data_IF_079950919253
#
_entry.id   IF_079950919253
#
_cell.length_a   1.000
_cell.length_b   1.000
_cell.length_c   1.000
_cell.angle_alpha   90.00
_cell.angle_beta   90.00
_cell.angle_gamma   90.00
#
_symmetry.space_group_name_H-M   'P 1'
#
loop_
_entity.id
_entity.type
_entity.pdbx_description
1 polymer ?
#
# COMPACT_ATOMS: atom_id res chain seq x y z
N UNK A 1 -14.37 11.79 -2.01
CA UNK A 1 -13.40 11.69 -2.11
C UNK A 1 -12.71 10.91 -3.40
N UNK A 2 -12.35 12.15 -4.17
CA UNK A 2 -11.24 11.32 -5.32
C UNK A 2 -10.05 10.99 -4.98
N UNK A 3 -9.48 9.61 -4.64
CA UNK A 3 -8.22 9.39 -4.48
C UNK A 3 -7.69 8.02 -5.39
N UNK A 4 -6.89 8.52 -5.77
CA UNK A 4 -5.79 7.72 -7.43
C UNK A 4 -4.49 7.15 -6.20
N UNK A 5 -3.92 6.34 -6.63
CA UNK A 5 -2.92 5.55 -6.20
C UNK A 5 -2.12 5.96 -8.09
N UNK A 6 -0.91 6.91 -7.95
CA UNK A 6 -0.13 7.49 -9.00
C UNK A 6 0.36 6.24 -9.46
N UNK A 7 1.31 6.22 -8.34
CA UNK A 7 3.01 5.20 -8.38
C UNK A 7 3.13 4.54 -7.23
N UNK A 8 3.84 3.60 -6.83
CA UNK A 8 4.23 3.07 -5.85
C UNK A 8 5.24 1.92 -6.41
N UNK A 9 6.10 1.66 -5.06
CA UNK A 9 7.27 1.30 -5.39
C UNK A 9 7.48 0.66 -3.83
N UNK A 10 7.88 -1.03 -4.16
CA UNK A 10 7.54 -1.79 -2.51
C UNK A 10 8.78 -2.62 -2.52
N UNK A 11 9.84 -2.93 -1.54
CA UNK A 11 10.85 -4.07 -1.80
C UNK A 11 10.61 -4.72 -0.71
N UNK A 12 11.23 -5.75 -0.93
CA UNK A 12 11.31 -6.62 0.14
C UNK A 12 12.93 -7.89 -0.23
N UNK A 13 13.72 -7.76 0.73
CA UNK A 13 14.85 -8.77 0.40
C UNK A 13 14.96 -9.17 1.46
N UNK A 14 15.75 -10.39 1.61
CA UNK A 14 16.10 -11.07 2.30
C UNK A 14 17.10 -10.69 3.43
N UNK A 15 16.93 -10.38 4.80
CA UNK A 15 17.72 -9.80 5.98
C UNK A 15 17.56 -8.54 6.05
N UNK A 16 16.67 -7.40 5.03
CA UNK A 16 16.34 -6.31 5.02
C UNK A 16 14.94 -5.94 5.33
N UNK A 17 15.00 -4.62 6.02
CA UNK A 17 13.44 -4.50 6.62
C UNK A 17 12.78 -4.01 5.37
N UNK A 18 11.02 -4.53 4.75
CA UNK A 18 10.15 -4.34 3.84
C UNK A 18 10.39 -2.62 4.27
N UNK A 19 9.96 -2.10 2.72
CA UNK A 19 10.06 -0.71 2.54
C UNK A 19 8.75 -0.02 1.56
N UNK A 20 7.84 0.67 1.24
CA UNK A 20 7.52 1.45 0.67
C UNK A 20 7.28 2.97 0.31
N UNK A 21 6.84 3.15 -0.66
CA UNK A 21 6.88 4.79 -1.47
C UNK A 21 5.79 4.26 -1.89
N UNK A 22 4.94 5.82 -1.92
CA UNK A 22 3.70 5.82 -2.77
C UNK A 22 3.60 7.18 -3.09
N UNK A 23 2.96 7.36 -4.28
CA UNK A 23 2.61 8.92 -4.72
C UNK A 23 0.96 8.71 -4.92
N UNK A 24 0.16 8.95 -4.33
CA UNK A 24 -1.10 9.45 -4.07
C UNK A 24 -1.80 10.74 -4.00
N UNK A 25 -2.55 10.92 -5.39
CA UNK A 25 -3.79 11.97 -5.48
C UNK A 25 -4.74 11.79 -4.75
N UNK A 26 -5.07 13.29 -3.56
CA UNK A 26 -6.40 12.79 -2.85
C UNK A 26 -6.70 14.67 -2.98
N UNK A 27 -8.26 14.61 -3.52
CA UNK A 27 -8.75 15.49 -3.82
C UNK A 27 -8.01 16.59 -5.08
N UNK A 28 -7.41 15.57 -5.97
CA UNK A 28 -6.24 17.00 -7.14
C UNK A 28 -5.19 16.94 -6.23
N UNK A 29 -4.74 17.19 -5.21
CA UNK A 29 -3.45 17.35 -4.87
C UNK A 29 -3.00 15.84 -4.55
N UNK A 30 -1.39 16.49 -5.36
CA UNK A 30 -0.63 15.11 -4.72
C UNK A 30 -0.07 14.45 -3.38
N UNK A 31 0.32 13.53 -3.06
CA UNK A 31 1.12 13.44 -2.14
C UNK A 31 1.85 11.90 -1.70
N UNK A 32 2.88 12.30 -1.58
CA UNK A 32 4.20 10.97 -1.11
C UNK A 32 4.96 10.68 -0.28
N UNK A 33 4.51 9.47 0.33
CA UNK A 33 5.01 9.49 1.62
C UNK A 33 6.00 7.56 1.33
N UNK A 34 6.86 7.67 2.06
CA UNK A 34 7.64 6.17 2.71
C UNK A 34 7.58 5.83 3.56
N UNK A 35 7.56 4.24 3.91
CA UNK A 35 7.88 3.69 5.23
C UNK A 35 8.09 2.65 5.13
N UNK A 36 9.37 2.21 5.91
CA UNK A 36 9.61 0.61 6.22
C UNK A 36 8.28 0.16 6.87
N UNK A 37 8.09 -1.51 7.35
CA UNK A 37 7.43 -2.19 8.04
C UNK A 37 7.33 -3.42 8.50
N UNK A 38 6.84 -4.33 8.58
CA UNK A 38 6.94 -5.42 8.95
C UNK A 38 7.21 -6.57 7.82
N UNK A 39 6.04 -5.87 6.99
CA UNK A 39 5.91 -6.75 5.53
C UNK A 39 5.72 -5.62 4.80
N UNK A 40 5.73 -5.90 2.97
CA UNK A 40 5.68 -5.27 2.05
C UNK A 40 3.86 -4.36 2.67
N UNK A 41 3.15 -5.20 2.56
CA UNK A 41 1.33 -4.24 2.82
C UNK A 41 1.80 -3.52 3.78
N UNK A 42 2.02 -4.05 4.97
CA UNK A 42 2.94 -2.74 6.03
C UNK A 42 3.19 -1.52 6.02
N UNK A 43 4.16 -1.84 5.52
CA UNK A 43 5.05 -0.73 4.36
C UNK A 43 4.33 0.53 3.88
N UNK A 44 3.62 -0.47 2.70
CA UNK A 44 3.11 0.33 2.12
C UNK A 44 1.49 1.16 3.10
N UNK A 45 0.83 0.63 3.94
CA UNK A 45 -0.35 1.01 4.85
C UNK A 45 0.35 2.16 5.67
N UNK A 46 1.25 2.23 6.15
CA UNK A 46 1.83 2.96 7.15
C UNK A 46 2.26 4.32 6.30
N UNK A 47 3.16 4.02 4.99
CA UNK A 47 3.26 5.34 4.39
C UNK A 47 2.16 5.67 4.00
N UNK A 48 0.79 5.40 3.94
CA UNK A 48 -0.09 6.15 2.73
C UNK A 48 -1.13 6.57 4.35
N UNK A 49 -1.10 5.89 6.00
CA UNK A 49 -1.46 6.17 7.08
C UNK A 49 -0.75 7.59 7.56
N UNK A 50 0.16 7.75 7.02
CA UNK A 50 1.05 8.96 7.21
C UNK A 50 0.27 9.97 6.68
N UNK A 51 0.45 10.46 5.46
CA UNK A 51 -0.94 11.06 4.53
C UNK A 51 -1.64 11.35 4.90
N UNK A 52 -2.82 10.54 5.42
CA UNK A 52 -3.96 10.74 5.54
C UNK A 52 -4.11 11.35 7.63
N UNK A 53 -2.99 10.81 8.25
CA UNK A 53 -3.50 10.75 9.70
C UNK A 53 -2.43 12.63 9.82
N UNK A 54 -1.30 12.44 9.39
CA UNK A 54 -0.44 13.97 9.48
C UNK A 54 -0.51 14.59 8.63
N UNK A 55 -0.78 14.72 7.34
CA UNK A 55 -0.54 15.28 6.57
C UNK A 55 -2.31 16.02 6.34
N UNK A 56 -3.27 14.89 5.65
CA UNK A 56 -4.41 16.11 5.89
C UNK A 56 -5.36 15.65 7.10
N UNK A 57 -4.77 15.17 8.70
CA UNK A 57 -5.56 14.70 9.91
C UNK A 57 -6.71 14.45 9.46
N UNK A 58 -7.37 13.44 8.74
CA UNK A 58 -8.08 12.57 8.65
C UNK A 58 -8.44 11.68 9.22
N UNK A 59 -9.51 10.50 9.50
CA UNK A 59 -9.11 9.46 10.04
C UNK A 59 -8.97 8.25 8.86
N UNK A 60 -7.97 7.64 9.42
CA UNK A 60 -7.56 6.17 8.32
C UNK A 60 -8.67 4.97 8.81
N UNK A 61 -8.95 4.66 7.70
CA UNK A 61 -10.29 3.39 8.28
C UNK A 61 -9.07 2.04 8.73
N UNK A 62 -10.03 0.89 9.30
CA UNK A 62 -9.32 -0.17 10.13
C UNK A 62 -9.33 -0.74 8.91
N UNK A 63 -8.06 -1.89 8.69
CA UNK A 63 -8.42 -3.30 7.87
C UNK A 63 -9.19 -4.23 8.76
N UNK A 64 -10.61 -4.46 7.98
CA UNK A 64 -11.15 -5.69 8.74
C UNK A 64 -11.14 -6.77 7.97
N UNK A 65 -10.56 -7.29 7.17
CA UNK A 65 -10.49 -8.34 5.81
C UNK A 65 -9.32 -8.01 5.03
N UNK A 66 -8.51 -9.09 4.83
CA UNK A 66 -7.80 -9.69 3.44
C UNK A 66 -7.23 -10.48 3.22
N UNK A 67 -7.75 -10.77 2.06
CA UNK A 67 -7.76 -12.44 1.02
C UNK A 67 -7.34 -12.10 -0.06
N UNK A 68 -6.29 -13.32 -0.39
CA UNK A 68 -5.79 -13.69 -1.77
C UNK A 68 -6.10 -14.82 -2.50
N UNK A 69 -6.52 -14.76 -3.06
CA UNK A 69 -6.74 -16.00 -4.18
C UNK A 69 -6.00 -15.97 -5.63
N UNK A 70 -5.88 -17.89 -5.79
CA UNK A 70 -5.04 -17.82 -7.24
C UNK A 70 -6.74 -18.71 -7.94
N UNK A 71 -6.46 -18.44 -9.57
CA UNK A 71 -7.43 -19.58 -10.03
C UNK A 71 -6.70 -21.04 -9.78
N UNK A 72 -7.58 -21.44 -10.46
CA UNK A 72 -7.07 -22.72 -10.39
C UNK A 72 -6.64 -23.50 -11.68
N UNK A 73 -5.80 -24.21 -11.16
CA UNK A 73 -4.18 -24.01 -12.30
C UNK A 73 -3.18 -24.11 -11.93
N UNK A 74 -2.69 -23.82 -10.64
CA UNK A 74 -1.28 -23.10 -10.11
C UNK A 74 -0.21 -22.83 -11.03
N UNK A 75 -0.44 -22.00 -11.61
CA UNK A 75 0.38 -21.33 -12.78
C UNK A 75 0.89 -20.56 -12.18
N UNK A 76 2.45 -20.05 -12.17
CA UNK A 76 3.63 -18.72 -11.41
C UNK A 76 3.21 -17.64 -12.05
N UNK A 77 2.38 -17.81 -13.11
CA UNK A 77 1.75 -16.59 -13.47
C UNK A 77 0.02 -16.16 -13.46
N UNK A 78 -0.33 -16.63 -12.91
CA UNK A 78 -1.36 -16.81 -12.45
C UNK A 78 -1.81 -15.35 -12.09
N UNK A 79 -3.17 -15.11 -12.71
CA UNK A 79 -3.71 -13.65 -11.96
C UNK A 79 -3.85 -14.08 -10.44
N UNK A 80 -3.39 -13.28 -9.87
CA UNK A 80 -4.00 -12.96 -8.56
C UNK A 80 -5.17 -11.95 -8.42
N UNK A 81 -5.81 -12.31 -7.49
CA UNK A 81 -7.13 -11.35 -7.00
C UNK A 81 -6.86 -11.11 -5.62
N UNK A 82 -6.71 -9.66 -5.30
CA UNK A 82 -6.60 -9.42 -4.13
C UNK A 82 -7.39 -7.85 -3.36
#
# INVERSE_FOLDING_TARGET
NKVKLKSYFVTLASGLKPMATLSVEIDGQVYEESSSGDGQYDAFVRALRKIYKVTLGRKFPMLINYAVSIPPGGRTDAFVQT
#
